data_IF_391938343725
#
_entry.id   IF_391938343725
#
_cell.length_a   1.000
_cell.length_b   1.000
_cell.length_c   1.000
_cell.angle_alpha   90.00
_cell.angle_beta   90.00
_cell.angle_gamma   90.00
#
_symmetry.space_group_name_H-M   'P 1'
#
loop_
_entity.id
_entity.type
_entity.pdbx_description
1 polymer ?
#
# COMPACT_ATOMS: atom_id res chain seq x y z
N UNK A 1 -21.58 15.34 -13.71
CA UNK A 1 -20.56 14.53 -14.20
C UNK A 1 -19.05 15.16 -13.29
N UNK A 2 -18.68 14.42 -12.10
CA UNK A 2 -17.51 14.73 -11.38
C UNK A 2 -16.50 14.31 -12.31
N UNK A 3 -15.40 15.29 -12.50
CA UNK A 3 -14.06 14.68 -12.93
C UNK A 3 -13.73 13.92 -12.23
N UNK A 4 -13.49 12.95 -12.34
CA UNK A 4 -12.56 11.17 -11.53
C UNK A 4 -11.29 11.83 -12.05
N UNK A 5 -10.79 12.37 -11.80
CA UNK A 5 -9.39 12.77 -11.94
C UNK A 5 -8.57 11.67 -11.38
N UNK A 6 -8.06 10.79 -11.88
CA UNK A 6 -7.13 9.47 -11.45
C UNK A 6 -5.65 10.24 -10.94
N UNK A 7 -5.79 9.86 -8.96
CA UNK A 7 -4.68 11.24 -8.37
C UNK A 7 -3.42 10.17 -8.82
N UNK A 8 -3.16 8.84 -9.37
CA UNK A 8 -1.95 8.42 -9.91
C UNK A 8 -1.27 9.22 -10.95
N UNK A 9 -1.99 10.28 -11.90
CA UNK A 9 -1.69 11.16 -12.72
C UNK A 9 -0.70 12.21 -12.12
N UNK A 10 -0.45 12.48 -11.23
CA UNK A 10 0.20 13.06 -10.29
C UNK A 10 2.00 12.76 -10.18
N UNK A 11 1.66 11.39 -9.93
CA UNK A 11 2.95 10.58 -9.71
C UNK A 11 3.64 10.34 -11.09
N UNK A 12 3.01 10.07 -11.87
CA UNK A 12 3.76 9.68 -13.48
C UNK A 12 4.91 10.76 -13.47
N UNK A 13 5.00 11.96 -13.21
CA UNK A 13 6.12 12.77 -13.46
C UNK A 13 6.97 13.39 -12.02
N UNK A 14 6.38 12.51 -10.68
CA UNK A 14 7.05 13.10 -9.67
C UNK A 14 7.67 12.12 -8.88
N UNK A 15 7.83 10.42 -9.24
CA UNK A 15 7.86 9.65 -8.65
C UNK A 15 8.38 8.87 -9.65
N UNK A 16 9.29 7.87 -8.97
CA UNK A 16 10.65 6.90 -9.86
C UNK A 16 9.27 5.75 -10.20
N UNK A 17 9.64 5.12 -11.15
CA UNK A 17 9.18 3.56 -11.97
C UNK A 17 8.22 2.98 -10.78
N UNK A 18 9.34 2.51 -10.08
CA UNK A 18 9.26 1.87 -8.94
C UNK A 18 8.25 2.04 -7.91
N UNK A 19 8.25 3.34 -7.82
CA UNK A 19 7.25 3.50 -5.93
C UNK A 19 5.42 3.70 -6.98
N UNK A 20 5.66 4.07 -8.29
CA UNK A 20 4.80 4.26 -9.01
C UNK A 20 3.66 2.65 -9.32
N UNK A 21 4.74 1.56 -9.18
CA UNK A 21 4.36 0.69 -9.98
C UNK A 21 3.81 0.09 -8.41
N UNK A 22 4.61 0.64 -7.23
CA UNK A 22 4.06 -0.15 -5.49
C UNK A 22 2.72 0.57 -5.46
N UNK A 23 2.30 1.74 -5.53
CA UNK A 23 1.19 2.41 -5.71
C UNK A 23 -0.18 1.94 -6.25
N UNK A 24 0.49 1.54 -7.31
CA UNK A 24 -0.95 0.85 -8.34
C UNK A 24 -0.70 -0.73 -8.07
N UNK A 25 0.27 -0.94 -7.47
CA UNK A 25 0.06 -2.46 -6.83
C UNK A 25 -0.86 -2.43 -5.41
N UNK A 26 -1.01 -1.56 -4.75
CA UNK A 26 -1.42 -1.40 -3.19
C UNK A 26 -3.25 -1.03 -3.92
N UNK A 27 -3.07 0.03 -4.92
CA UNK A 27 -4.82 0.54 -5.05
C UNK A 27 -5.72 -0.30 -5.73
N UNK A 28 -4.85 -1.96 -6.38
CA UNK A 28 -5.17 -2.58 -7.56
C UNK A 28 -5.75 -3.58 -6.21
N UNK A 29 -4.68 -3.94 -5.06
CA UNK A 29 -4.74 -5.52 -4.24
C UNK A 29 -4.08 -6.07 -5.12
N UNK A 30 -3.11 -6.34 -5.96
CA UNK A 30 -3.01 -6.60 -7.08
C UNK A 30 -1.28 -6.64 -7.17
N UNK A 31 -0.74 -6.75 -6.14
CA UNK A 31 0.72 -6.76 -6.06
C UNK A 31 1.79 -8.32 -5.79
N UNK A 32 2.37 -8.18 -5.33
CA UNK A 32 3.63 -9.13 -4.54
C UNK A 32 2.92 -9.93 -3.27
N UNK A 33 1.62 -9.63 -2.87
CA UNK A 33 1.53 -9.60 -1.58
C UNK A 33 0.93 -11.36 -1.11
N UNK A 34 1.44 -12.03 -0.09
CA UNK A 34 1.32 -13.54 0.08
C UNK A 34 -0.69 -13.86 -0.31
N UNK A 35 -1.62 -13.04 0.02
CA UNK A 35 -2.92 -13.75 -0.72
C UNK A 35 -2.64 -13.45 -2.07
N UNK A 36 -2.24 -13.11 -2.70
CA UNK A 36 -1.87 -12.94 -4.60
C UNK A 36 -0.97 -14.14 -4.50
N UNK A 37 -0.24 -14.85 -3.93
CA UNK A 37 0.53 -15.65 -4.22
C UNK A 37 -0.07 -17.20 -3.66
N UNK A 38 -1.10 -17.22 -2.91
CA UNK A 38 -2.09 -17.87 -2.41
C UNK A 38 -3.15 -18.59 -3.07
N UNK A 39 -3.77 -17.09 -3.83
CA UNK A 39 -4.85 -17.14 -4.62
C UNK A 39 -4.52 -18.45 -6.03
N UNK A 40 -3.10 -17.59 -6.34
CA UNK A 40 -2.37 -18.17 -7.78
C UNK A 40 -1.75 -19.67 -7.42
N UNK A 41 -1.69 -20.19 -6.34
CA UNK A 41 -1.11 -21.78 -5.79
C UNK A 41 0.54 -21.33 -5.83
N UNK A 42 1.18 -20.09 -5.67
CA UNK A 42 2.75 -19.69 -6.05
C UNK A 42 3.19 -20.19 -5.13
N UNK A 43 4.71 -20.70 -4.79
CA UNK A 43 4.86 -21.62 -3.71
C UNK A 43 6.32 -20.95 -3.45
N UNK A 44 6.66 -20.54 -3.92
CA UNK A 44 8.55 -20.06 -4.33
C UNK A 44 8.82 -18.70 -3.07
N UNK A 45 7.37 -17.95 -2.54
CA UNK A 45 7.52 -16.49 -1.62
C UNK A 45 6.81 -17.01 -0.19
N UNK A 46 6.96 -16.58 0.59
CA UNK A 46 6.37 -16.86 1.79
C UNK A 46 4.80 -16.28 1.68
N UNK A 47 3.72 -16.66 2.04
CA UNK A 47 2.48 -16.29 1.84
C UNK A 47 1.80 -15.60 3.13
N UNK A 48 2.45 -15.03 4.18
CA UNK A 48 2.45 -14.93 5.35
C UNK A 48 3.35 -13.53 5.67
N UNK A 49 2.46 -12.86 6.87
CA UNK A 49 3.72 -11.36 7.07
C UNK A 49 4.22 -12.11 8.06
N UNK A 50 5.36 -10.64 8.32
CA UNK A 50 6.46 -11.20 9.10
C UNK A 50 5.71 -11.25 10.51
N UNK A 51 4.75 -11.00 10.87
CA UNK A 51 3.46 -11.07 11.96
C UNK A 51 3.11 -12.47 11.99
N UNK A 52 2.73 -12.67 11.14
CA UNK A 52 2.39 -14.67 10.78
C UNK A 52 0.81 -14.59 10.11
N UNK A 53 0.77 -13.40 9.93
CA UNK A 53 -1.15 -13.20 9.41
C UNK A 53 -0.89 -13.09 7.90
N UNK A 54 -2.10 -12.94 7.02
CA UNK A 54 -1.67 -13.37 5.44
C UNK A 54 -1.63 -11.68 5.36
N UNK A 55 -0.84 -11.92 4.06
CA UNK A 55 -0.27 -10.53 3.57
C UNK A 55 -1.22 -10.10 2.98
N UNK A 56 -1.59 -8.93 3.37
CA UNK A 56 -2.78 -8.06 2.12
C UNK A 56 -2.72 -6.79 2.62
N UNK A 57 -3.41 -5.63 1.43
CA UNK A 57 -3.02 -4.54 1.82
C UNK A 57 -4.05 -3.73 2.81
N UNK A 58 -4.64 -4.61 3.34
CA UNK A 58 -5.09 -3.81 4.10
C UNK A 58 -4.83 -4.27 5.96
N UNK A 59 -4.51 -5.57 5.86
CA UNK A 59 -3.34 -6.00 6.68
C UNK A 59 -2.01 -4.54 6.84
N UNK A 60 -1.52 -5.12 5.53
CA UNK A 60 -0.30 -3.52 5.81
C UNK A 60 -0.41 -2.78 6.01
N UNK A 61 -1.28 -2.10 6.25
CA UNK A 61 -1.52 -0.75 6.24
C UNK A 61 -2.11 0.12 7.64
N UNK A 62 -3.33 -1.15 7.98
CA UNK A 62 -4.14 -0.85 8.46
C UNK A 62 -4.39 -1.44 9.31
N UNK A 63 -3.64 -2.26 10.18
CA UNK A 63 -3.89 -3.84 10.97
C UNK A 63 -2.18 -4.24 11.83
N UNK A 64 -1.26 -4.56 10.65
CA UNK A 64 -0.55 -5.28 11.31
C UNK A 64 0.98 -4.32 12.14
N UNK A 65 0.96 -5.48 13.16
CA UNK A 65 1.57 -4.67 14.31
C UNK A 65 2.99 -4.38 14.01
N UNK A 66 3.73 -5.65 13.32
CA UNK A 66 5.01 -5.08 12.52
C UNK A 66 5.45 -3.69 12.09
N UNK A 67 3.89 -3.01 11.38
CA UNK A 67 4.21 -1.69 10.97
C UNK A 67 3.40 -0.39 11.71
N UNK A 68 2.97 -0.54 12.65
CA UNK A 68 2.29 0.06 14.01
C UNK A 68 3.23 1.35 13.88
N UNK A 69 4.39 0.96 14.31
CA UNK A 69 5.30 2.18 14.38
C UNK A 69 5.10 3.68 13.87
N UNK A 70 4.91 3.27 12.43
CA UNK A 70 5.05 3.76 11.27
C UNK A 70 3.76 4.38 10.74
N UNK A 71 2.61 3.75 11.44
CA UNK A 71 1.50 3.97 10.41
C UNK A 71 0.88 5.41 11.30
N UNK A 72 1.46 6.19 12.04
CA UNK A 72 1.32 7.16 12.21
C UNK A 72 1.27 8.65 11.05
N UNK A 73 2.35 7.87 10.13
CA UNK A 73 2.89 8.62 8.72
C UNK A 73 1.19 8.41 7.75
N UNK A 74 0.32 7.44 7.80
CA UNK A 74 -1.21 7.17 7.39
C UNK A 74 -1.95 8.11 8.08
N UNK A 75 -1.78 8.13 9.81
CA UNK A 75 -3.10 8.90 10.43
C UNK A 75 -2.87 10.06 10.11
N UNK A 76 -1.83 10.60 9.72
CA UNK A 76 -1.73 12.09 9.44
C UNK A 76 -1.97 12.65 8.51
N UNK A 77 -2.55 11.48 7.51
CA UNK A 77 -3.39 11.57 5.87
C UNK A 77 -4.52 11.27 6.09
N UNK A 78 -5.04 10.18 6.69
CA UNK A 78 -6.79 9.85 7.70
C UNK A 78 -6.50 9.83 8.72
N UNK A 79 -7.23 9.94 9.79
CA UNK A 79 -7.15 9.60 10.82
C UNK A 79 -7.87 8.47 10.86
N UNK A 80 -8.98 7.90 10.37
CA UNK A 80 -9.94 6.68 10.40
C UNK A 80 -9.00 5.40 9.76
N UNK A 81 -7.92 5.92 9.10
CA UNK A 81 -6.60 4.62 8.22
C UNK A 81 -8.26 4.01 7.27
N UNK A 82 -9.52 4.11 6.42
CA UNK A 82 -10.11 4.13 5.51
C UNK A 82 -9.34 4.23 4.04
N UNK A 83 -9.23 2.55 3.90
CA UNK A 83 -7.94 2.78 2.88
C UNK A 83 -8.41 3.40 1.39
N UNK A 84 -9.59 4.23 1.31
CA UNK A 84 -10.03 5.24 0.15
C UNK A 84 -9.75 6.31 0.32
N UNK A 85 -9.50 7.04 1.03
CA UNK A 85 -8.42 8.11 1.66
C UNK A 85 -6.67 7.94 1.02
N UNK A 86 -6.43 7.00 1.84
CA UNK A 86 -4.65 7.12 1.47
C UNK A 86 -4.49 6.90 0.23
N UNK A 87 -5.40 5.86 -0.49
CA UNK A 87 -5.38 5.53 -1.71
C UNK A 87 -6.04 6.32 -3.18
N UNK A 88 -6.65 7.05 -2.79
CA UNK A 88 -7.30 7.85 -4.02
C UNK A 88 -7.41 9.64 -3.80
N UNK A 89 -6.31 9.66 -2.91
CA UNK A 89 -5.91 11.39 -2.64
C UNK A 89 -4.77 11.77 -2.78
N UNK A 90 -4.15 12.40 -3.39
CA UNK A 90 -2.61 12.78 -3.37
C UNK A 90 -1.70 12.68 -2.20
N UNK A 91 -2.40 13.43 -1.44
CA UNK A 91 -1.98 13.28 0.36
C UNK A 91 -1.91 12.02 0.86
N UNK A 92 -2.80 11.47 0.94
CA UNK A 92 -2.89 9.75 0.94
C UNK A 92 -1.74 9.16 0.07
N UNK A 93 -1.61 9.17 -1.01
CA UNK A 93 -0.77 8.65 -1.91
C UNK A 93 0.60 8.74 -1.44
N UNK A 94 1.29 10.14 -0.95
CA UNK A 94 2.51 10.57 -0.40
C UNK A 94 2.24 10.19 0.68
N UNK A 95 1.72 10.01 2.10
CA UNK A 95 2.02 9.17 2.88
C UNK A 95 1.90 7.96 2.77
N UNK A 96 1.73 6.84 1.71
CA UNK A 96 1.58 5.40 1.46
C UNK A 96 3.04 5.78 0.96
N UNK A 97 3.37 6.55 0.15
CA UNK A 97 5.18 6.30 -0.51
C UNK A 97 5.75 6.54 0.74
N UNK A 98 5.65 7.50 1.52
CA UNK A 98 6.32 8.02 3.04
C UNK A 98 6.59 6.85 3.90
N UNK A 99 5.10 6.10 4.04
CA UNK A 99 5.44 4.90 4.96
C UNK A 99 5.94 3.56 4.32
N UNK A 100 6.17 3.62 3.19
CA UNK A 100 6.64 2.16 2.43
C UNK A 100 7.93 2.21 2.53
N UNK A 101 8.71 4.10 2.36
CA UNK A 101 9.75 3.89 2.47
C UNK A 101 10.91 3.43 4.19
N UNK A 102 9.34 3.70 5.27
CA UNK A 102 10.04 3.46 6.19
C UNK A 102 9.53 1.84 6.66
N UNK A 103 8.84 1.21 6.11
CA UNK A 103 8.26 0.44 6.68
C UNK A 103 8.31 -1.00 6.01
N UNK A 104 8.85 -0.67 4.57
CA UNK A 104 8.93 -2.29 3.74
C UNK A 104 10.22 -2.35 3.24
N UNK A 105 11.32 -3.38 3.22
CA UNK A 105 12.44 -4.06 2.59
C UNK A 105 11.45 -4.98 1.66
N UNK A 106 10.32 -5.23 1.47
CA UNK A 106 9.50 -5.94 1.46
C UNK A 106 8.25 -5.30 -0.37
N UNK A 107 9.11 -5.05 -1.67
CA UNK A 107 8.36 -5.24 -2.76
C UNK A 107 9.38 -5.05 -3.74
#
# INVERSE_FOLDING_TARGET
MADHKNPLRYFLNESSKNELSKLVQLRTAKGAFGMFFKRFKINNRPRQCECGEEEDVKHLLCECPVTENHRQILRDASATLDLKVPLDSKKGLKAVLAFLAKTLRLL
#
